data_IF_435870484258
#
_entry.id   IF_435870484258
#
_cell.length_a   1.000
_cell.length_b   1.000
_cell.length_c   1.000
_cell.angle_alpha   90.00
_cell.angle_beta   90.00
_cell.angle_gamma   90.00
#
_symmetry.space_group_name_H-M   'P 1'
#
loop_
_entity.id
_entity.type
_entity.pdbx_description
1 polymer ?
#
# COMPACT_ATOMS: atom_id res chain seq x y z
N UNK A 1 39.07 20.67 36.99
CA UNK A 1 39.10 20.60 38.21
C UNK A 1 41.24 20.69 38.61
N UNK A 2 41.87 21.71 38.71
CA UNK A 2 42.86 21.59 38.58
C UNK A 2 43.57 22.07 40.14
N UNK A 3 42.55 21.39 41.50
CA UNK A 3 42.85 21.95 42.50
C UNK A 3 41.46 21.12 43.62
N UNK A 4 42.30 20.38 44.56
CA UNK A 4 41.48 19.61 45.64
C UNK A 4 41.22 20.27 46.64
N UNK A 5 41.38 22.04 46.75
CA UNK A 5 40.94 22.22 47.59
C UNK A 5 39.24 22.87 47.76
N UNK A 6 38.95 23.10 48.83
CA UNK A 6 37.73 23.59 49.27
C UNK A 6 37.11 24.75 48.54
N UNK A 7 36.09 24.49 47.22
CA UNK A 7 35.77 25.93 46.71
C UNK A 7 35.36 26.67 47.11
N UNK A 8 35.44 28.20 47.26
CA UNK A 8 35.37 29.41 47.75
C UNK A 8 33.93 29.70 47.74
N UNK A 9 33.21 30.54 48.69
CA UNK A 9 31.69 30.74 48.69
C UNK A 9 31.34 31.59 47.33
N UNK A 10 32.15 32.15 46.65
CA UNK A 10 31.92 33.14 45.49
C UNK A 10 32.01 31.74 44.37
N UNK A 11 33.10 31.12 44.28
CA UNK A 11 32.77 29.90 43.86
C UNK A 11 32.00 28.97 43.65
N UNK A 12 31.01 28.29 44.98
CA UNK A 12 30.04 27.87 45.09
C UNK A 12 28.59 28.78 44.39
N UNK A 13 28.62 29.63 44.86
CA UNK A 13 27.29 30.98 44.12
C UNK A 13 27.51 30.69 42.49
N UNK A 14 28.56 31.07 42.05
CA UNK A 14 28.52 30.84 40.83
C UNK A 14 28.53 29.57 39.81
N UNK A 15 29.07 28.89 40.86
CA UNK A 15 28.73 27.19 39.98
C UNK A 15 26.81 26.77 40.31
N UNK A 16 26.32 27.47 41.12
CA UNK A 16 25.10 27.51 41.25
C UNK A 16 24.07 28.16 40.14
N UNK A 17 24.42 29.33 40.18
CA UNK A 17 24.17 30.34 39.30
C UNK A 17 24.10 29.60 37.07
N UNK A 18 25.17 29.26 37.24
CA UNK A 18 25.63 28.21 36.26
C UNK A 18 24.91 27.03 36.11
N UNK A 19 24.45 26.13 36.84
CA UNK A 19 23.89 25.03 36.86
C UNK A 19 21.98 25.70 36.78
N UNK A 20 21.84 26.42 37.67
CA UNK A 20 20.35 27.18 37.52
C UNK A 20 19.93 27.28 36.14
N UNK A 21 20.96 28.15 35.37
CA UNK A 21 21.16 28.60 33.60
C UNK A 21 20.79 27.41 32.75
N UNK A 22 21.62 26.44 33.30
CA UNK A 22 21.64 25.02 32.54
C UNK A 22 20.66 24.39 32.51
N UNK A 23 19.95 24.06 33.84
CA UNK A 23 18.52 23.54 34.25
C UNK A 23 17.83 24.33 33.30
N UNK A 24 17.32 25.84 33.09
CA UNK A 24 16.38 26.56 32.48
C UNK A 24 16.42 26.32 30.91
N UNK A 25 17.83 26.12 30.38
CA UNK A 25 17.64 25.99 29.39
C UNK A 25 17.50 24.72 28.98
N UNK A 26 17.52 23.30 29.61
CA UNK A 26 17.28 22.15 29.55
C UNK A 26 15.83 22.11 29.46
N UNK A 27 14.92 22.73 30.13
CA UNK A 27 13.31 22.86 30.63
C UNK A 27 12.89 23.05 29.25
N UNK A 28 13.65 24.35 28.68
CA UNK A 28 12.92 25.14 27.42
C UNK A 28 13.48 24.00 26.48
N UNK A 29 14.64 23.57 26.13
CA UNK A 29 14.79 22.02 25.04
C UNK A 29 13.76 21.36 25.21
N UNK A 30 13.15 20.69 26.33
CA UNK A 30 11.88 19.50 26.51
C UNK A 30 11.29 19.90 26.17
N UNK A 31 10.42 20.90 26.25
CA UNK A 31 9.43 21.70 26.02
C UNK A 31 9.05 21.68 24.52
N UNK A 32 10.63 22.32 23.95
CA UNK A 32 10.45 22.87 22.17
C UNK A 32 10.28 20.48 21.89
N UNK A 33 11.07 20.19 22.51
CA UNK A 33 10.79 18.77 21.91
C UNK A 33 9.90 17.91 21.78
N UNK A 34 9.13 18.09 23.80
CA UNK A 34 7.67 17.61 23.51
C UNK A 34 6.88 18.53 22.67
N UNK A 35 7.17 19.91 22.44
CA UNK A 35 5.86 20.10 21.10
C UNK A 35 6.03 19.73 20.01
N UNK A 36 7.14 19.80 19.31
CA UNK A 36 7.71 18.76 17.78
C UNK A 36 6.66 17.72 17.91
N UNK A 37 6.70 16.53 18.90
CA UNK A 37 6.70 15.15 19.31
C UNK A 37 4.94 15.22 19.35
N UNK A 38 4.68 16.38 19.82
CA UNK A 38 2.87 16.16 19.71
C UNK A 38 2.42 16.49 18.34
N UNK A 39 3.21 17.26 17.17
CA UNK A 39 3.13 17.81 15.80
C UNK A 39 3.47 16.44 15.43
N UNK A 40 3.91 15.85 15.48
CA UNK A 40 4.30 14.57 14.27
C UNK A 40 3.26 13.67 14.26
N UNK A 41 2.44 13.25 15.36
CA UNK A 41 1.40 12.66 15.21
C UNK A 41 0.23 12.78 14.16
N UNK A 42 -0.37 14.19 14.02
CA UNK A 42 -1.64 14.84 13.40
C UNK A 42 -0.72 14.85 11.47
N UNK A 43 0.65 15.46 11.97
CA UNK A 43 1.19 15.13 10.24
C UNK A 43 1.02 13.99 9.95
N UNK A 44 1.78 12.84 10.37
CA UNK A 44 2.01 11.57 9.70
C UNK A 44 0.29 10.63 10.06
N UNK A 45 -0.72 11.21 10.36
CA UNK A 45 -2.50 10.85 9.97
C UNK A 45 -2.25 11.60 8.62
N UNK A 46 -2.13 13.02 8.55
CA UNK A 46 -2.58 13.73 7.70
C UNK A 46 -1.86 13.18 6.22
N UNK A 47 -0.54 12.40 6.79
CA UNK A 47 0.00 12.30 5.36
C UNK A 47 -0.18 10.84 4.90
N UNK A 48 -0.84 9.87 6.17
CA UNK A 48 -1.49 8.62 5.46
C UNK A 48 -2.56 8.79 5.01
N UNK A 49 -3.50 9.77 5.47
CA UNK A 49 -4.98 9.90 4.40
C UNK A 49 -4.35 10.59 3.12
N UNK A 50 -4.09 11.16 2.58
CA UNK A 50 -3.71 11.84 1.57
C UNK A 50 -2.97 10.97 0.94
N UNK A 51 -2.38 10.06 1.21
CA UNK A 51 -1.10 9.02 0.45
C UNK A 51 -2.47 7.86 -0.07
N UNK A 52 -3.07 7.34 0.81
CA UNK A 52 -4.23 6.64 0.45
C UNK A 52 -5.21 7.30 -0.34
N UNK A 53 -6.01 8.97 -0.32
CA UNK A 53 -6.66 9.09 -1.28
C UNK A 53 -6.36 9.08 -2.28
N UNK A 54 -5.00 9.86 -2.41
CA UNK A 54 -4.07 9.50 -3.77
C UNK A 54 -3.97 8.20 -4.91
N UNK A 55 -3.83 7.66 -3.90
CA UNK A 55 -3.90 5.84 -4.25
C UNK A 55 -5.32 5.62 -4.68
N UNK A 56 -6.39 5.74 -4.09
CA UNK A 56 -7.83 5.21 -4.92
C UNK A 56 -7.82 6.08 -6.31
N UNK A 57 -7.80 7.73 -6.18
CA UNK A 57 -7.75 8.33 -7.40
C UNK A 57 -7.01 7.71 -8.25
N UNK A 58 -5.63 7.51 -7.91
CA UNK A 58 -5.36 6.93 -9.77
C UNK A 58 -5.61 5.47 -9.54
N UNK A 59 -6.47 4.67 -8.56
CA UNK A 59 -7.18 3.34 -9.25
C UNK A 59 -8.36 4.00 -9.55
N UNK A 60 -8.73 4.74 -9.89
CA UNK A 60 -10.34 5.68 -10.15
C UNK A 60 -9.96 5.75 -11.42
N UNK A 61 -8.56 6.13 -11.64
CA UNK A 61 -7.87 6.74 -13.26
C UNK A 61 -7.49 5.86 -13.98
N UNK A 62 -7.39 4.85 -13.51
CA UNK A 62 -6.76 3.62 -14.00
C UNK A 62 -7.40 3.41 -15.74
N UNK A 63 -6.49 3.21 -16.67
CA UNK A 63 -6.66 3.18 -17.68
C UNK A 63 -7.84 1.94 -18.16
N UNK A 64 -7.90 1.01 -17.44
CA UNK A 64 -8.38 -0.38 -17.83
C UNK A 64 -10.32 0.06 -17.54
N UNK A 65 -10.35 0.83 -16.80
CA UNK A 65 -11.53 1.80 -16.68
C UNK A 65 -12.50 2.47 -17.87
N UNK A 66 -11.79 2.80 -18.53
CA UNK A 66 -11.43 3.30 -20.12
C UNK A 66 -11.88 2.64 -21.37
N UNK A 67 -11.71 1.37 -21.03
CA UNK A 67 -11.34 0.64 -22.12
C UNK A 67 -13.01 0.64 -22.71
N UNK A 68 -12.82 0.16 -23.69
CA UNK A 68 -14.34 0.12 -24.75
C UNK A 68 -14.40 -1.38 -24.23
N UNK A 69 -15.84 -1.68 -24.16
CA UNK A 69 -16.30 -3.04 -24.19
C UNK A 69 -15.70 -4.06 -24.89
N UNK A 70 -15.74 -3.84 -26.00
CA UNK A 70 -14.89 -4.70 -27.38
C UNK A 70 -13.39 -4.89 -27.08
N UNK A 71 -12.68 -4.36 -26.35
CA UNK A 71 -11.46 -4.24 -26.27
C UNK A 71 -11.37 -5.08 -24.86
N UNK A 72 -11.94 -5.01 -24.00
CA UNK A 72 -12.14 -5.79 -22.90
C UNK A 72 -12.55 -7.21 -23.54
N UNK A 73 -14.03 -7.52 -24.58
CA UNK A 73 -13.87 -8.99 -24.94
C UNK A 73 -12.86 -9.50 -25.21
N UNK A 74 -11.93 -8.55 -26.52
CA UNK A 74 -10.84 -9.47 -27.05
C UNK A 74 -9.86 -9.79 -26.14
N UNK A 75 -9.64 -8.91 -25.40
CA UNK A 75 -8.76 -9.49 -23.90
C UNK A 75 -9.45 -10.74 -23.32
N UNK A 76 -10.81 -11.02 -23.09
CA UNK A 76 -11.36 -11.64 -22.78
C UNK A 76 -10.84 -13.21 -23.61
N UNK A 77 -10.91 -12.79 -24.31
CA UNK A 77 -10.75 -14.63 -25.60
C UNK A 77 -9.18 -14.68 -25.91
N UNK A 78 -8.31 -13.75 -26.12
CA UNK A 78 -6.71 -14.24 -25.66
C UNK A 78 -6.95 -14.82 -24.22
N UNK A 79 -7.26 -14.60 -23.50
CA UNK A 79 -7.37 -15.82 -22.09
C UNK A 79 -8.25 -16.88 -21.99
N UNK A 80 -8.60 -17.07 -22.81
CA UNK A 80 -9.59 -18.42 -23.14
C UNK A 80 -8.29 -19.38 -24.17
N UNK A 81 -6.97 -19.56 -24.10
CA UNK A 81 -6.59 -20.57 -24.88
C UNK A 81 -7.59 -21.31 -25.67
N UNK A 82 -7.14 -21.94 -27.29
CA UNK A 82 -7.96 -22.55 -27.76
C UNK A 82 -8.33 -23.99 -27.58
N UNK A 83 -7.78 -24.75 -26.16
CA UNK A 83 -7.81 -25.61 -25.24
C UNK A 83 -8.13 -25.44 -23.53
N UNK A 84 -8.93 -24.06 -23.09
CA UNK A 84 -8.44 -24.11 -22.01
C UNK A 84 -7.90 -24.31 -21.31
N UNK A 85 -6.42 -24.60 -21.68
CA UNK A 85 -5.48 -25.05 -21.03
C UNK A 85 -5.15 -23.72 -20.42
N UNK A 86 -4.69 -22.58 -18.66
CA UNK A 86 -3.95 -22.10 -18.09
C UNK A 86 -2.22 -22.48 -18.28
N UNK A 87 -1.89 -21.85 -19.07
CA UNK A 87 -0.32 -22.14 -19.33
C UNK A 87 0.23 -23.22 -20.00
N UNK A 88 1.40 -22.90 -20.86
CA UNK A 88 1.93 -23.91 -21.74
C UNK A 88 2.92 -24.72 -21.17
N UNK A 89 2.83 -24.37 -19.70
CA UNK A 89 3.36 -25.81 -18.69
C UNK A 89 2.21 -26.71 -18.32
N UNK A 90 1.18 -26.89 -18.91
CA UNK A 90 0.26 -27.97 -18.54
C UNK A 90 0.13 -29.00 -19.75
N UNK A 91 1.08 -29.00 -20.88
CA UNK A 91 0.85 -29.21 -22.86
C UNK A 91 2.02 -30.94 -22.24
N UNK A 92 2.64 -30.77 -20.86
CA UNK A 92 3.69 -31.90 -21.30
C UNK A 92 3.31 -33.30 -19.80
N UNK A 93 2.51 -32.95 -19.13
CA UNK A 93 1.77 -33.86 -18.42
C UNK A 93 0.31 -34.05 -18.46
N UNK A 94 -0.29 -35.23 -18.93
CA UNK A 94 -1.46 -35.79 -19.03
C UNK A 94 -2.44 -34.99 -20.06
N UNK A 95 -2.22 -35.40 -21.52
CA UNK A 95 -2.72 -35.53 -22.95
C UNK A 95 -4.36 -36.43 -22.38
N UNK A 96 -4.42 -37.27 -21.10
CA UNK A 96 -5.76 -38.12 -21.12
C UNK A 96 -6.74 -37.75 -20.26
N UNK A 97 -6.26 -36.74 -19.53
CA UNK A 97 -7.17 -36.06 -18.58
C UNK A 97 -7.89 -34.48 -19.25
N UNK A 98 -6.97 -33.64 -20.16
CA UNK A 98 -7.97 -33.06 -20.54
C UNK A 98 -9.01 -32.98 -21.51
N UNK A 99 -10.10 -33.43 -20.81
CA UNK A 99 -11.15 -33.81 -21.42
C UNK A 99 -12.59 -33.31 -20.39
N UNK A 100 -13.33 -32.43 -21.24
CA UNK A 100 -14.04 -31.99 -19.95
C UNK A 100 -14.02 -30.69 -18.76
N UNK A 101 -12.85 -29.69 -19.62
CA UNK A 101 -13.35 -28.66 -18.42
C UNK A 101 -14.24 -28.13 -19.14
N UNK A 102 -15.40 -28.32 -17.76
CA UNK A 102 -16.73 -27.49 -18.35
C UNK A 102 -17.24 -26.63 -17.74
N UNK A 103 -17.62 -25.36 -18.74
CA UNK A 103 -18.11 -24.20 -18.55
C UNK A 103 -18.90 -23.51 -17.26
N UNK A 104 -18.77 -24.59 -16.71
CA UNK A 104 -19.28 -24.48 -15.21
C UNK A 104 -18.26 -24.48 -14.15
N UNK A 105 -16.90 -25.06 -14.64
CA UNK A 105 -15.81 -25.22 -13.72
C UNK A 105 -15.89 -23.69 -12.98
N UNK A 106 -15.79 -22.98 -11.48
CA UNK A 106 -15.52 -22.08 -11.36
C UNK A 106 -13.82 -21.13 -11.64
N UNK A 107 -13.12 -22.20 -11.50
CA UNK A 107 -11.21 -21.75 -12.42
C UNK A 107 -11.35 -21.69 -13.73
N UNK A 108 -12.58 -21.52 -14.44
CA UNK A 108 -11.77 -21.08 -15.86
C UNK A 108 -12.06 -19.59 -15.87
N UNK A 109 -11.28 -19.06 -16.87
CA UNK A 109 -11.02 -17.49 -17.40
C UNK A 109 -12.58 -16.92 -17.55
N UNK A 110 -13.37 -17.08 -17.68
CA UNK A 110 -14.77 -16.42 -18.01
C UNK A 110 -15.06 -15.90 -16.17
N UNK A 111 -14.95 -17.26 -15.21
CA UNK A 111 -15.88 -16.82 -13.91
C UNK A 111 -14.51 -16.54 -13.41
N UNK A 112 -12.97 -16.32 -13.55
CA UNK A 112 -12.09 -15.42 -13.03
C UNK A 112 -11.91 -13.93 -13.20
N UNK A 113 -12.36 -13.81 -14.36
CA UNK A 113 -12.80 -12.25 -15.17
C UNK A 113 -13.72 -11.65 -14.55
N UNK A 114 -14.93 -12.92 -14.75
CA UNK A 114 -16.11 -12.20 -14.12
C UNK A 114 -16.11 -11.48 -12.60
N UNK A 115 -14.91 -11.79 -11.99
CA UNK A 115 -14.83 -11.40 -10.36
C UNK A 115 -14.00 -10.09 -10.72
N UNK A 116 -13.23 -9.72 -11.31
CA UNK A 116 -12.73 -8.37 -11.37
C UNK A 116 -13.59 -7.17 -10.92
N UNK A 117 -14.62 -6.91 -11.46
CA UNK A 117 -15.53 -5.91 -11.01
C UNK A 117 -16.75 -5.93 -11.94
N UNK A 118 -17.83 -4.97 -11.58
CA UNK A 118 -19.05 -5.15 -11.92
C UNK A 118 -19.12 -5.08 -13.51
N UNK A 119 -18.19 -4.38 -14.04
CA UNK A 119 -18.40 -3.79 -15.77
C UNK A 119 -17.88 -5.22 -16.73
N UNK A 120 -16.52 -5.83 -15.88
CA UNK A 120 -16.37 -7.07 -16.30
C UNK A 120 -17.05 -8.08 -16.07
N UNK A 121 -17.78 -8.72 -15.25
CA UNK A 121 -18.96 -9.62 -14.79
C UNK A 121 -19.92 -8.85 -15.80
N UNK A 122 -20.50 -7.77 -16.55
CA UNK A 122 -21.44 -7.62 -17.19
C UNK A 122 -21.20 -7.93 -18.73
N UNK A 123 -19.90 -7.53 -19.02
CA UNK A 123 -19.27 -8.35 -20.15
C UNK A 123 -18.99 -9.32 -20.76
N UNK A 124 -19.03 -10.36 -19.65
CA UNK A 124 -18.70 -11.75 -19.74
C UNK A 124 -19.54 -12.04 -19.62
N UNK A 125 -21.20 -12.25 -19.06
CA UNK A 125 -22.04 -13.03 -19.23
C UNK A 125 -22.73 -11.88 -20.68
N UNK A 126 -22.64 -11.28 -21.03
CA UNK A 126 -23.03 -10.57 -22.43
C UNK A 126 -22.64 -11.44 -23.33
N UNK A 127 -21.36 -11.70 -23.34
CA UNK A 127 -20.12 -12.58 -24.35
C UNK A 127 -20.20 -14.06 -24.59
N UNK A 128 -21.46 -14.76 -25.10
CA UNK A 128 -21.43 -15.56 -25.35
C UNK A 128 -20.50 -16.98 -25.47
N UNK A 129 -19.54 -16.66 -26.41
CA UNK A 129 -18.26 -16.96 -27.09
C UNK A 129 -17.00 -17.46 -25.70
N UNK A 130 -17.81 -16.77 -24.54
CA UNK A 130 -16.62 -17.63 -23.49
C UNK A 130 -16.54 -18.36 -23.04
N UNK A 131 -17.97 -18.85 -23.29
CA UNK A 131 -18.70 -20.08 -22.27
C UNK A 131 -19.09 -21.27 -23.28
#
# INVERSE_FOLDING_TARGET
LQSNDAPTDGDINFLKGYIAGKQKLLEELSAHRAALSAAEKPLTTLRSTLATDITQYKKALHPIRRLPPEVLSEIFLQCIDENGTENEVSRFLDSTLSCLKSSLDPSQCPWTLSKVCSKWCAISLSFPHLW
#
